data_IF_714325884379
#
_entry.id   IF_714325884379
#
_cell.length_a   1.000
_cell.length_b   1.000
_cell.length_c   1.000
_cell.angle_alpha   90.00
_cell.angle_beta   90.00
_cell.angle_gamma   90.00
#
_symmetry.space_group_name_H-M   'P 1'
#
loop_
_entity.id
_entity.type
_entity.pdbx_description
1 polymer ?
#
# COMPACT_ATOMS: atom_id res chain seq x y z
N UNK A 1 3.60 21.89 1.02
CA UNK A 1 3.89 20.46 2.45
C UNK A 1 3.38 20.78 3.45
N UNK A 2 1.91 20.12 3.50
CA UNK A 2 1.49 20.18 4.94
C UNK A 2 2.24 18.93 5.59
N UNK A 3 2.85 18.78 6.31
CA UNK A 3 2.93 17.30 7.30
C UNK A 3 1.79 17.43 8.15
N UNK A 4 1.39 16.96 7.56
CA UNK A 4 -0.22 16.64 8.41
C UNK A 4 0.20 15.55 9.30
N UNK A 5 0.71 15.97 10.58
CA UNK A 5 0.64 14.92 11.65
C UNK A 5 -0.27 14.33 12.09
N UNK A 6 -0.37 13.37 11.55
CA UNK A 6 -1.46 11.98 11.77
C UNK A 6 -1.95 12.01 13.33
N UNK A 7 -2.76 12.45 14.11
CA UNK A 7 -3.09 12.08 15.46
C UNK A 7 -3.40 10.39 14.78
N UNK A 8 -2.78 9.43 16.13
CA UNK A 8 -3.49 7.83 15.85
C UNK A 8 -4.71 7.92 16.24
N UNK A 9 -4.99 7.27 15.39
CA UNK A 9 -6.69 6.99 15.78
C UNK A 9 -6.78 6.28 16.79
N UNK A 10 -7.41 6.37 17.67
CA UNK A 10 -7.80 5.45 18.62
C UNK A 10 -8.37 4.04 18.29
N UNK A 11 -7.99 3.26 17.31
CA UNK A 11 -8.79 2.06 17.15
C UNK A 11 -8.61 1.08 18.60
N UNK A 12 -9.61 0.33 18.65
CA UNK A 12 -9.05 -1.00 19.49
C UNK A 12 -9.14 -1.94 18.83
N UNK A 13 -7.62 -2.70 18.50
CA UNK A 13 -7.79 -3.67 17.98
C UNK A 13 -7.83 -5.10 18.80
N UNK A 14 -7.84 -5.20 19.93
CA UNK A 14 -7.68 -6.72 20.68
C UNK A 14 -9.24 -7.70 20.68
N UNK A 15 -10.43 -7.05 20.53
CA UNK A 15 -11.65 -7.84 19.71
C UNK A 15 -11.44 -8.04 18.62
N UNK A 16 -10.89 -7.45 18.00
CA UNK A 16 -11.05 -8.13 16.35
C UNK A 16 -10.10 -8.99 16.51
N UNK A 17 -9.06 -9.21 16.58
CA UNK A 17 -8.00 -9.97 16.85
C UNK A 17 -8.31 -11.34 17.13
N UNK A 18 -9.03 -11.18 18.23
CA UNK A 18 -9.66 -12.33 18.85
C UNK A 18 -10.61 -12.71 18.18
N UNK A 19 -11.73 -12.41 17.27
CA UNK A 19 -12.68 -12.84 16.34
C UNK A 19 -11.88 -12.98 15.10
N UNK A 20 -11.04 -12.78 14.75
CA UNK A 20 -10.40 -12.56 13.64
C UNK A 20 -9.29 -14.43 13.59
N UNK A 21 -8.95 -14.54 15.28
CA UNK A 21 -7.98 -15.81 15.44
C UNK A 21 -9.13 -17.01 15.78
N UNK A 22 -10.41 -16.60 16.44
CA UNK A 22 -11.75 -17.49 16.59
C UNK A 22 -11.80 -17.93 14.70
N UNK A 23 -12.40 -17.27 14.40
CA UNK A 23 -12.81 -17.15 12.68
C UNK A 23 -11.59 -17.92 11.73
N UNK A 24 -10.20 -17.93 12.01
CA UNK A 24 -9.30 -18.52 11.30
C UNK A 24 -7.88 -19.52 11.71
N UNK A 25 -7.95 -19.61 13.12
CA UNK A 25 -7.74 -20.65 14.11
C UNK A 25 -6.58 -19.88 14.44
N UNK A 26 -5.41 -20.76 15.52
CA UNK A 26 -4.68 -20.09 16.80
C UNK A 26 -3.08 -20.21 15.67
N UNK A 27 -3.19 -20.55 14.49
CA UNK A 27 -1.86 -21.29 13.75
C UNK A 27 -1.71 -19.91 12.98
N UNK A 28 -2.67 -19.11 12.69
CA UNK A 28 -3.01 -17.56 12.35
C UNK A 28 -2.55 -16.66 13.08
N UNK A 29 -2.35 -16.21 14.56
CA UNK A 29 -2.52 -14.92 15.13
C UNK A 29 -1.19 -14.24 15.31
N UNK A 30 -0.56 -15.04 14.71
CA UNK A 30 0.81 -13.94 14.76
C UNK A 30 0.51 -13.21 13.74
N UNK A 31 0.34 -13.35 12.31
CA UNK A 31 -0.24 -13.12 11.31
C UNK A 31 -1.59 -11.83 11.81
N UNK A 32 -2.14 -12.26 12.26
CA UNK A 32 -3.58 -11.61 12.44
C UNK A 32 -3.06 -10.41 13.38
N UNK A 33 -2.34 -10.60 14.28
CA UNK A 33 -1.97 -9.31 15.22
C UNK A 33 -1.26 -8.31 14.32
N UNK A 34 0.41 -8.96 13.60
CA UNK A 34 1.17 -8.00 13.24
C UNK A 34 0.67 -7.00 12.27
N UNK A 35 -0.68 -7.92 11.28
CA UNK A 35 -1.36 -7.38 10.21
C UNK A 35 -2.54 -6.33 10.55
N UNK A 36 -3.52 -6.72 11.46
CA UNK A 36 -4.41 -5.47 12.48
C UNK A 36 -3.34 -4.61 12.95
N UNK A 37 -2.29 -4.97 13.45
CA UNK A 37 -1.62 -3.55 14.24
C UNK A 37 -1.02 -2.26 13.09
N UNK A 38 -1.06 -2.87 11.69
CA UNK A 38 0.25 -2.66 10.84
C UNK A 38 -1.22 -1.79 10.30
N UNK A 39 -2.11 -1.98 10.06
CA UNK A 39 -3.24 -1.36 9.57
C UNK A 39 -3.79 -0.08 10.50
N UNK A 40 -3.94 -0.76 11.64
CA UNK A 40 -3.94 0.70 12.77
C UNK A 40 -3.38 1.32 12.96
N UNK A 41 -2.50 1.19 12.85
CA UNK A 41 -1.39 2.61 12.74
C UNK A 41 -1.09 3.40 11.64
N UNK A 42 -1.69 2.91 10.71
CA UNK A 42 -2.03 3.93 9.48
C UNK A 42 -3.57 4.51 8.98
N UNK A 43 -4.59 4.02 9.85
CA UNK A 43 -5.65 4.22 9.60
C UNK A 43 -6.28 5.35 10.22
N UNK A 44 -7.02 6.62 9.68
CA UNK A 44 -7.55 7.51 9.82
C UNK A 44 -8.50 8.16 9.72
N UNK A 45 -9.52 8.91 10.00
CA UNK A 45 -10.44 9.18 10.53
C UNK A 45 -11.51 9.03 8.64
N UNK A 46 -10.56 9.38 7.80
CA UNK A 46 -11.19 9.46 6.72
C UNK A 46 -11.31 7.94 6.09
N UNK A 47 -10.62 7.05 6.53
CA UNK A 47 -10.54 5.83 6.12
C UNK A 47 -11.96 4.94 7.10
N UNK A 48 -12.57 5.39 8.07
CA UNK A 48 -13.54 5.25 8.22
C UNK A 48 -13.10 4.98 10.27
N UNK A 49 -15.08 4.72 10.64
CA UNK A 49 -14.47 4.66 12.43
C UNK A 49 -14.55 3.17 12.43
N UNK A 50 -14.21 2.71 13.81
CA UNK A 50 -14.39 1.83 14.34
C UNK A 50 -15.17 0.60 13.77
N UNK A 51 -15.84 0.68 13.49
CA UNK A 51 -17.00 -0.41 12.85
C UNK A 51 -16.94 -0.85 11.12
N UNK A 52 -16.10 0.40 10.83
CA UNK A 52 -15.66 0.33 9.40
C UNK A 52 -14.38 -0.61 9.36
N UNK A 53 -13.37 -0.14 10.40
CA UNK A 53 -12.25 -0.79 10.52
C UNK A 53 -12.40 -2.26 10.54
N UNK A 54 -13.02 -2.58 11.61
CA UNK A 54 -13.47 -4.09 12.06
C UNK A 54 -13.82 -4.85 10.95
N UNK A 55 -14.94 -4.04 10.08
CA UNK A 55 -15.52 -4.84 8.71
C UNK A 55 -14.52 -4.76 8.07
N UNK A 56 -13.36 -4.29 7.90
CA UNK A 56 -12.51 -4.40 6.74
C UNK A 56 -11.49 -5.50 6.94
N UNK A 57 -10.98 -5.27 7.97
CA UNK A 57 -10.20 -6.15 9.03
C UNK A 57 -10.67 -8.18 8.34
N UNK A 58 -12.16 -7.64 8.98
CA UNK A 58 -12.89 -9.00 9.16
C UNK A 58 -13.00 -9.62 7.33
N UNK A 59 -13.41 -8.53 6.37
CA UNK A 59 -13.24 -8.77 4.99
C UNK A 59 -12.09 -9.17 4.18
N UNK A 60 -11.63 -8.33 5.01
CA UNK A 60 -10.01 -8.36 3.83
C UNK A 60 -8.77 -9.53 4.40
N UNK A 61 -8.86 -9.97 5.58
CA UNK A 61 -7.76 -11.31 6.31
C UNK A 61 -8.07 -12.31 5.14
N UNK A 62 -7.07 -12.72 4.89
CA UNK A 62 -7.02 -13.44 3.79
C UNK A 62 -6.06 -14.82 4.95
N UNK A 63 -6.63 -16.50 5.14
CA UNK A 63 -6.19 -17.12 6.13
C UNK A 63 -5.65 -17.87 4.48
N UNK A 64 -5.12 -19.06 4.80
CA UNK A 64 -4.50 -20.37 4.70
C UNK A 64 -3.47 -19.83 3.22
N UNK A 65 -2.45 -21.05 3.03
CA UNK A 65 -0.86 -20.14 1.87
C UNK A 65 -1.65 -20.32 0.68
N UNK A 66 -2.40 -20.93 0.05
CA UNK A 66 -2.57 -20.82 -1.71
C UNK A 66 -3.37 -19.77 -1.83
N UNK A 67 -4.17 -19.27 -1.01
CA UNK A 67 -4.92 -18.43 -1.06
C UNK A 67 -4.22 -16.74 -0.86
N UNK A 68 -3.01 -16.73 -0.39
CA UNK A 68 -2.42 -15.79 0.16
C UNK A 68 -1.38 -15.45 -1.05
N UNK A 69 -1.02 -16.51 -2.16
CA UNK A 69 -0.34 -16.77 -3.19
C UNK A 69 -0.76 -16.34 -4.10
N UNK A 70 -2.17 -16.56 -4.29
CA UNK A 70 -3.18 -16.17 -5.21
C UNK A 70 -3.54 -14.61 -4.95
N UNK A 71 -3.39 -14.07 -3.64
CA UNK A 71 -3.40 -12.18 -3.40
C UNK A 71 -2.31 -11.73 -3.71
N UNK A 72 -1.34 -12.06 -3.41
CA UNK A 72 0.28 -11.70 -4.23
C UNK A 72 -0.06 -11.55 -5.44
N UNK A 73 -0.38 -12.42 -6.32
CA UNK A 73 0.08 -12.50 -7.42
C UNK A 73 -0.71 -11.37 -7.87
N UNK A 74 -2.34 -11.10 -7.47
CA UNK A 74 -2.74 -10.12 -7.85
C UNK A 74 -2.31 -8.35 -8.08
N UNK A 75 -1.67 -8.59 -6.34
CA UNK A 75 -1.01 -7.47 -6.08
C UNK A 75 0.38 -7.19 -7.19
N UNK A 76 1.09 -8.02 -7.12
CA UNK A 76 2.48 -8.06 -8.32
C UNK A 76 2.09 -7.87 -9.27
N UNK A 77 1.05 -8.39 -10.05
CA UNK A 77 0.48 -8.29 -11.41
C UNK A 77 0.12 -6.97 -11.58
N UNK A 78 -1.04 -6.01 -10.77
CA UNK A 78 -1.38 -4.94 -10.74
C UNK A 78 -0.27 -3.87 -10.57
N UNK A 79 1.32 -3.64 -9.83
CA UNK A 79 1.68 -2.59 -9.04
C UNK A 79 2.65 -3.03 -10.27
N UNK A 80 3.07 -3.97 -10.65
CA UNK A 80 3.97 -4.42 -11.91
C UNK A 80 3.73 -3.25 -13.12
N UNK A 81 2.17 -3.89 -14.03
CA UNK A 81 1.59 -2.91 -14.93
C UNK A 81 1.35 -1.29 -14.59
N UNK A 82 1.08 -1.06 -13.24
CA UNK A 82 1.25 -0.18 -12.95
C UNK A 82 2.38 1.21 -13.29
N UNK A 83 3.44 0.29 -12.35
CA UNK A 83 4.49 1.00 -12.53
C UNK A 83 5.33 1.00 -13.65
N UNK A 84 5.23 -0.21 -14.68
CA UNK A 84 5.89 -0.15 -16.18
C UNK A 84 5.00 0.65 -16.89
N UNK A 85 3.72 0.82 -17.19
CA UNK A 85 3.57 2.11 -17.96
C UNK A 85 3.99 3.52 -17.72
N UNK A 86 3.69 3.25 -16.06
CA UNK A 86 4.00 5.13 -15.44
C UNK A 86 5.81 5.08 -15.55
N UNK A 87 6.34 4.15 -15.70
CA UNK A 87 7.91 4.39 -16.16
C UNK A 87 7.96 4.77 -17.86
N UNK A 88 7.34 3.73 -18.53
CA UNK A 88 7.30 4.02 -19.79
C UNK A 88 7.10 5.45 -20.04
N UNK A 89 5.69 6.12 -19.56
CA UNK A 89 5.37 7.55 -19.74
C UNK A 89 6.88 8.32 -19.47
N UNK A 90 7.10 8.39 -18.00
CA UNK A 90 8.33 9.11 -17.24
C UNK A 90 9.36 9.19 -18.55
N UNK A 91 10.05 7.53 -18.90
CA UNK A 91 10.80 7.98 -20.14
C UNK A 91 10.49 8.98 -21.08
N UNK A 92 9.36 8.30 -21.64
CA UNK A 92 8.80 9.56 -23.27
C UNK A 92 9.14 10.93 -22.60
N UNK A 93 8.77 11.20 -21.80
CA UNK A 93 8.80 12.59 -21.54
C UNK A 93 9.99 13.47 -20.46
N UNK A 94 10.91 12.29 -20.73
CA UNK A 94 12.09 13.21 -20.49
C UNK A 94 13.46 12.19 -21.26
N UNK A 95 13.15 11.81 -22.93
CA UNK A 95 13.68 11.10 -23.96
C UNK A 95 14.40 12.46 -24.53
N UNK A 96 14.08 13.70 -24.35
CA UNK A 96 14.92 15.46 -25.28
C UNK A 96 15.87 15.50 -24.38
N UNK A 97 15.31 15.26 -22.73
CA UNK A 97 16.14 16.07 -22.01
C UNK A 97 17.77 14.90 -21.94
N UNK A 98 17.30 13.41 -21.55
CA UNK A 98 18.19 12.50 -21.22
C UNK A 98 19.18 12.04 -22.62
N UNK A 99 18.66 12.09 -23.95
CA UNK A 99 18.99 11.60 -24.94
C UNK A 99 20.18 12.18 -25.86
N UNK A 100 21.05 12.44 -26.44
CA UNK A 100 21.85 13.57 -27.09
C UNK A 100 20.60 13.19 -28.41
N UNK A 101 20.87 14.65 -28.79
CA UNK A 101 20.09 15.19 -29.92
C UNK A 101 19.41 16.69 -30.30
N UNK A 102 18.72 16.70 -31.44
CA UNK A 102 17.67 18.12 -31.58
C UNK A 102 17.00 18.48 -30.06
N UNK A 103 17.15 19.77 -28.91
CA UNK A 103 16.54 19.94 -28.24
C UNK A 103 15.58 21.03 -28.06
N UNK A 104 14.45 20.85 -27.78
CA UNK A 104 13.79 22.24 -27.78
C UNK A 104 13.63 23.05 -26.36
N UNK A 105 14.54 24.02 -26.37
CA UNK A 105 14.77 24.60 -24.70
C UNK A 105 14.22 25.10 -23.95
N UNK A 106 13.93 24.76 -22.80
CA UNK A 106 12.82 25.00 -22.37
C UNK A 106 11.30 24.64 -21.99
N UNK A 107 10.88 23.47 -23.50
CA UNK A 107 10.04 22.49 -23.42
C UNK A 107 10.30 21.09 -22.35
N UNK A 108 11.13 20.97 -23.24
CA UNK A 108 12.02 19.67 -22.40
C UNK A 108 12.38 19.43 -21.59
N UNK A 109 13.00 20.80 -20.78
CA UNK A 109 12.82 20.39 -19.31
C UNK A 109 11.76 20.65 -18.69
N UNK A 110 10.89 21.33 -19.52
CA UNK A 110 9.09 21.28 -18.29
C UNK A 110 9.03 19.65 -18.40
N UNK A 111 8.72 19.27 -19.78
CA UNK A 111 8.29 18.38 -20.11
C UNK A 111 8.74 17.38 -18.90
N UNK A 112 10.27 16.90 -18.56
CA UNK A 112 11.13 16.32 -17.85
C UNK A 112 10.66 16.44 -16.54
N UNK A 113 9.82 17.43 -15.68
CA UNK A 113 9.51 17.45 -14.25
C UNK A 113 7.79 16.69 -14.30
N UNK A 114 7.37 16.40 -15.25
CA UNK A 114 5.79 16.36 -15.25
C UNK A 114 6.03 14.87 -14.64
N UNK A 115 4.84 14.72 -13.69
CA UNK A 115 4.63 13.33 -12.88
C UNK A 115 3.61 13.25 -13.31
N UNK A 116 3.22 12.08 -14.03
CA UNK A 116 2.03 11.41 -14.64
C UNK A 116 0.75 11.23 -13.14
N UNK A 117 1.40 10.78 -12.36
CA UNK A 117 0.71 10.36 -10.81
C UNK A 117 1.43 10.32 -9.23
N UNK A 118 1.08 11.65 -9.34
CA UNK A 118 2.12 12.59 -7.83
C UNK A 118 1.55 11.85 -7.18
N UNK A 119 0.34 11.59 -6.58
CA UNK A 119 -0.50 11.07 -5.49
C UNK A 119 -0.41 9.27 -5.59
N UNK A 120 -0.13 8.72 -6.17
CA UNK A 120 -0.64 7.17 -6.50
C UNK A 120 -0.76 6.63 -5.08
N UNK A 121 0.50 6.96 -4.29
CA UNK A 121 0.37 6.29 -2.69
C UNK A 121 -0.97 6.31 -2.09
N UNK A 122 -1.20 7.70 -2.23
CA UNK A 122 -2.56 8.63 -1.17
C UNK A 122 -3.28 7.70 -2.12
N UNK A 123 -3.86 7.60 -3.19
CA UNK A 123 -4.57 6.74 -4.02
C UNK A 123 -4.98 5.19 -3.65
N UNK A 124 -3.73 4.72 -3.52
CA UNK A 124 -3.82 3.49 -2.73
C UNK A 124 -4.48 2.94 -1.35
N UNK A 125 -3.93 4.27 -0.16
CA UNK A 125 -4.87 4.20 1.11
C UNK A 125 -6.18 4.66 0.64
N UNK A 126 -6.11 5.62 0.07
CA UNK A 126 -8.07 6.00 0.06
C UNK A 126 -8.82 5.03 -0.72
N UNK A 127 -8.42 3.96 -1.34
CA UNK A 127 -9.02 2.98 -2.04
C UNK A 127 -8.64 1.60 -1.17
N UNK A 128 -8.32 1.88 0.25
CA UNK A 128 -7.88 1.00 0.46
C UNK A 128 -7.01 -0.51 0.42
N UNK A 129 -6.58 -0.65 -0.86
CA UNK A 129 -5.83 -1.12 -1.73
C UNK A 129 -3.98 -1.76 -0.74
N UNK A 130 -3.93 -0.12 -0.18
CA UNK A 130 -2.73 -0.44 0.55
C UNK A 130 -2.73 -1.03 2.23
N UNK A 131 -3.98 -1.16 2.89
CA UNK A 131 -4.54 -1.77 3.71
C UNK A 131 -4.58 -3.31 3.22
N UNK A 132 -5.04 -3.52 2.76
CA UNK A 132 -5.31 -4.85 2.27
C UNK A 132 -3.66 -5.69 2.37
N UNK A 133 -3.05 -5.06 1.77
CA UNK A 133 -1.57 -5.59 1.84
C UNK A 133 -0.94 -5.27 3.08
N UNK A 134 -0.98 -3.94 3.78
CA UNK A 134 -0.45 -4.29 5.35
C UNK A 134 -0.99 -5.01 5.81
N UNK A 135 -2.40 -5.28 5.93
CA UNK A 135 -3.35 -6.89 6.63
C UNK A 135 -2.39 -8.21 6.48
N UNK A 136 -2.30 -8.33 5.42
CA UNK A 136 -2.04 -9.91 4.46
C UNK A 136 -0.69 -10.24 4.77
N UNK A 137 0.60 -9.30 4.15
CA UNK A 137 1.92 -9.58 4.23
C UNK A 137 2.68 -8.51 5.39
N UNK A 138 4.09 -9.78 5.23
CA UNK A 138 5.17 -8.60 6.32
C UNK A 138 5.72 -7.63 5.72
N UNK A 139 5.79 -6.19 6.58
CA UNK A 139 6.23 -5.15 6.01
C UNK A 139 7.96 -5.26 7.18
N UNK A 140 9.09 -6.24 6.95
CA UNK A 140 9.93 -5.98 7.41
C UNK A 140 10.44 -4.83 7.59
N UNK A 141 11.37 -4.52 8.53
CA UNK A 141 12.24 -2.99 9.05
C UNK A 141 13.41 -3.75 8.57
N UNK A 142 14.27 -2.91 8.47
CA UNK A 142 15.58 -2.54 8.00
C UNK A 142 16.69 -3.93 8.72
N UNK A 143 16.46 -3.82 9.94
CA UNK A 143 16.85 -3.96 10.60
C UNK A 143 16.86 -5.98 10.62
N UNK A 144 15.54 -6.25 10.55
CA UNK A 144 15.37 -7.98 9.96
C UNK A 144 15.83 -8.45 8.68
N UNK A 145 15.83 -7.41 7.36
CA UNK A 145 16.15 -7.80 6.50
C UNK A 145 17.35 -8.26 6.60
N UNK A 146 18.53 -7.34 7.06
CA UNK A 146 20.12 -7.48 7.05
C UNK A 146 20.78 -8.50 7.86
N UNK A 147 19.53 -9.22 8.91
CA UNK A 147 20.39 -10.47 9.72
C UNK A 147 20.44 -11.37 10.10
#
# INVERSE_FOLDING_TARGET
MTTSTIAPSTIKTDSIVARLIERHGAAEEQRIRSGVDRVALRWTAEDGNQEAFEAFCTRWFVAGEQDRIRLLDRFETFLGSVGGHLGEIRRDLRRWSDLRGERFEGLDDLMATFDPAPDLSDQLYRQQLAFVALLNFPRPDLATMIA
#
